data_IF_486956280563
#
_entry.id   IF_486956280563
#
_cell.length_a   1.000
_cell.length_b   1.000
_cell.length_c   1.000
_cell.angle_alpha   90.00
_cell.angle_beta   90.00
_cell.angle_gamma   90.00
#
_symmetry.space_group_name_H-M   'P 1'
#
loop_
_entity.id
_entity.type
_entity.pdbx_description
1 polymer ?
#
# COMPACT_ATOMS: atom_id res chain seq x y z
N UNK A 1 19.69 -14.29 -21.57
CA UNK A 1 19.98 -12.92 -21.13
C UNK A 1 19.24 -13.06 -19.94
N UNK A 2 19.68 -12.37 -18.93
CA UNK A 2 19.49 -12.23 -17.82
C UNK A 2 19.18 -10.47 -18.10
N UNK A 3 17.49 -10.49 -18.45
CA UNK A 3 17.16 -8.93 -18.59
C UNK A 3 17.26 -8.35 -17.03
N UNK A 4 18.51 -7.75 -16.31
CA UNK A 4 18.49 -7.25 -14.91
C UNK A 4 17.13 -6.09 -15.26
N UNK A 5 16.14 -6.28 -13.94
CA UNK A 5 15.42 -5.05 -13.99
C UNK A 5 15.45 -4.26 -13.75
N UNK A 6 16.99 -3.65 -13.47
CA UNK A 6 17.32 -2.65 -13.08
C UNK A 6 18.10 -1.49 -14.50
N UNK A 7 17.86 -2.51 -15.18
CA UNK A 7 17.58 -1.78 -17.27
C UNK A 7 16.96 -1.25 -17.41
N UNK A 8 15.25 -0.69 -16.71
CA UNK A 8 14.43 -0.04 -17.89
C UNK A 8 13.66 0.73 -16.61
N UNK A 9 13.22 1.93 -16.89
CA UNK A 9 12.68 3.27 -15.86
C UNK A 9 11.67 2.76 -15.05
N UNK A 10 10.70 1.49 -15.73
CA UNK A 10 9.44 0.99 -15.18
C UNK A 10 9.78 -0.11 -13.80
N UNK A 11 11.04 -0.83 -14.22
CA UNK A 11 11.41 -1.43 -12.83
C UNK A 11 11.98 -1.31 -11.97
N UNK A 12 12.87 0.12 -12.37
CA UNK A 12 13.19 0.71 -11.49
C UNK A 12 12.83 1.29 -10.22
N UNK A 13 11.33 1.93 -10.81
CA UNK A 13 10.44 2.21 -10.33
C UNK A 13 10.17 1.62 -9.03
N UNK A 14 9.32 -0.06 -9.90
CA UNK A 14 8.76 -0.91 -9.24
C UNK A 14 9.59 -1.08 -7.77
N UNK A 15 10.87 -1.37 -8.37
CA UNK A 15 11.91 -1.83 -7.07
C UNK A 15 12.02 -0.56 -5.91
N UNK A 16 12.05 0.59 -6.02
CA UNK A 16 11.93 1.27 -5.55
C UNK A 16 10.63 1.56 -4.26
N UNK A 17 9.54 1.15 -5.05
CA UNK A 17 8.56 1.06 -4.33
C UNK A 17 8.47 -0.30 -3.28
N UNK A 18 8.66 -1.03 -4.10
CA UNK A 18 9.10 -2.40 -3.18
C UNK A 18 10.04 -2.39 -1.72
N UNK A 19 11.33 -1.74 -2.25
CA UNK A 19 12.09 -1.50 -0.86
C UNK A 19 11.43 -0.79 0.14
N UNK A 20 10.68 0.31 -0.58
CA UNK A 20 10.15 0.91 0.17
C UNK A 20 8.75 0.54 1.25
N UNK A 21 8.07 -0.44 0.51
CA UNK A 21 7.31 -0.93 0.95
C UNK A 21 7.66 -2.21 2.48
N UNK A 22 9.05 -2.68 1.83
CA UNK A 22 10.01 -3.90 2.50
C UNK A 22 10.21 -3.09 3.64
N UNK A 23 10.61 -1.73 4.00
CA UNK A 23 11.07 -0.97 5.33
C UNK A 23 9.61 -0.43 5.80
N UNK A 24 8.26 -0.07 5.48
CA UNK A 24 7.33 -0.10 6.32
C UNK A 24 7.03 -1.57 6.92
N UNK A 25 7.03 -2.77 6.22
CA UNK A 25 6.73 -4.17 6.42
C UNK A 25 8.11 -4.30 7.88
N UNK A 26 8.83 -4.02 7.74
CA UNK A 26 10.34 -4.50 8.25
C UNK A 26 9.25 -3.67 10.10
N UNK A 27 9.36 -1.66 9.80
CA UNK A 27 8.20 -1.47 10.94
C UNK A 27 6.96 -1.76 11.74
N UNK A 28 6.54 -2.58 10.82
CA UNK A 28 5.30 -2.94 11.11
C UNK A 28 5.52 -4.86 12.47
N UNK A 29 6.54 -5.25 11.74
CA UNK A 29 7.55 -6.36 12.69
C UNK A 29 7.66 -5.43 13.78
N UNK A 30 8.34 -4.66 14.20
CA UNK A 30 9.35 -3.60 14.93
C UNK A 30 7.43 -3.31 16.03
N UNK A 31 6.73 -2.45 15.60
CA UNK A 31 5.62 -2.61 16.33
C UNK A 31 5.29 -3.84 17.11
N UNK A 32 5.30 -4.76 16.65
CA UNK A 32 4.35 -6.23 17.35
C UNK A 32 5.34 -6.25 18.20
N UNK A 33 6.67 -6.29 18.56
CA UNK A 33 7.62 -6.72 19.09
C UNK A 33 8.01 -5.62 20.14
N UNK A 34 7.91 -4.20 20.05
CA UNK A 34 7.49 -3.73 20.92
C UNK A 34 6.03 -3.54 22.02
N UNK A 35 5.08 -4.09 21.17
CA UNK A 35 3.93 -4.74 22.05
C UNK A 35 4.12 -5.71 23.02
N UNK A 36 5.29 -6.80 22.37
CA UNK A 36 5.26 -7.97 23.36
C UNK A 36 5.88 -7.54 24.07
N UNK A 37 7.04 -6.49 23.88
CA UNK A 37 7.45 -6.12 25.17
C UNK A 37 7.16 -5.55 26.34
N UNK A 38 6.06 -4.47 25.92
CA UNK A 38 5.40 -3.59 26.91
C UNK A 38 4.65 -4.19 27.58
N UNK A 39 3.94 -5.44 27.40
CA UNK A 39 3.06 -6.17 28.16
C UNK A 39 4.19 -7.13 29.05
N UNK A 40 5.11 -8.05 28.41
CA UNK A 40 6.32 -8.41 29.28
C UNK A 40 6.90 -7.37 30.25
N UNK A 41 6.87 -6.15 30.27
CA UNK A 41 7.56 -5.20 31.11
C UNK A 41 6.37 -5.01 32.24
N UNK A 42 4.77 -5.47 32.21
CA UNK A 42 3.98 -5.07 33.02
C UNK A 42 3.37 -3.82 32.87
N UNK A 43 3.58 -3.31 31.93
CA UNK A 43 2.75 -2.33 31.32
C UNK A 43 1.11 -2.05 31.53
N UNK A 44 0.08 -1.12 31.73
CA UNK A 44 -1.28 -1.35 31.49
C UNK A 44 -1.52 -1.80 30.22
N UNK A 45 -2.83 -2.53 29.91
CA UNK A 45 -3.12 -3.15 28.97
C UNK A 45 -3.57 -1.81 27.96
N UNK A 46 -4.37 -0.75 28.78
CA UNK A 46 -4.83 0.28 28.17
C UNK A 46 -3.39 1.18 27.42
N UNK A 47 -2.60 1.33 27.81
CA UNK A 47 -1.31 2.50 27.81
C UNK A 47 -0.80 1.82 26.31
N UNK A 48 -0.44 0.03 26.28
CA UNK A 48 0.08 -0.86 25.35
C UNK A 48 -0.86 -0.19 24.28
N UNK A 49 -2.20 -0.44 24.52
CA UNK A 49 -3.30 -0.25 23.22
C UNK A 49 -3.06 0.92 22.80
N UNK A 50 -2.88 1.74 23.60
CA UNK A 50 -2.95 3.49 22.96
C UNK A 50 -1.83 3.50 21.46
N UNK A 51 -0.71 3.11 22.93
CA UNK A 51 0.87 3.37 21.97
C UNK A 51 1.05 2.51 20.47
N UNK A 52 0.67 1.01 20.90
CA UNK A 52 0.62 0.45 19.37
C UNK A 52 -0.53 1.42 18.26
N UNK A 53 -1.85 1.38 19.23
CA UNK A 53 -2.11 2.07 17.95
C UNK A 53 -2.24 3.27 17.23
N UNK A 54 -1.35 4.25 17.89
CA UNK A 54 -0.81 5.54 17.64
C UNK A 54 0.37 5.01 16.49
N UNK A 55 0.89 4.45 16.95
CA UNK A 55 1.81 3.72 16.17
C UNK A 55 1.94 2.62 14.55
N UNK A 56 0.60 1.94 14.79
CA UNK A 56 -0.51 1.82 13.72
C UNK A 56 -0.88 2.59 12.72
N UNK A 57 -1.46 3.59 13.32
CA UNK A 57 -2.50 4.38 12.48
C UNK A 57 -1.25 5.43 11.71
N UNK A 58 0.58 5.87 12.27
CA UNK A 58 1.10 6.11 11.80
C UNK A 58 1.88 5.14 10.48
N UNK A 59 1.86 4.19 10.49
CA UNK A 59 2.54 3.04 9.75
C UNK A 59 1.75 3.43 8.55
N UNK A 60 0.61 3.01 8.80
CA UNK A 60 -0.80 3.17 8.03
C UNK A 60 -0.70 4.62 6.92
N UNK A 61 -0.81 5.38 7.65
CA UNK A 61 -0.71 6.66 7.11
C UNK A 61 0.55 6.70 6.31
N UNK A 62 1.73 6.21 6.73
CA UNK A 62 3.31 6.58 5.62
C UNK A 62 2.51 5.28 4.40
N UNK A 63 2.36 4.08 4.56
CA UNK A 63 1.71 3.32 3.16
C UNK A 63 0.94 3.69 2.29
N UNK A 64 -0.54 4.22 3.11
CA UNK A 64 -1.15 4.77 2.18
C UNK A 64 -1.02 6.30 1.11
N UNK A 65 0.26 6.81 1.73
CA UNK A 65 1.07 8.16 0.48
C UNK A 65 1.73 7.18 0.41
N UNK A 66 2.65 6.58 0.34
CA UNK A 66 3.74 5.92 -0.49
C UNK A 66 2.73 4.73 -1.62
N UNK A 67 1.93 4.69 -1.50
CA UNK A 67 0.79 4.00 -2.44
C UNK A 67 0.24 4.79 -3.46
N UNK A 68 -0.27 5.95 -3.11
CA UNK A 68 -1.26 7.00 -3.45
C UNK A 68 -0.16 7.46 -4.50
N UNK A 69 0.89 8.27 -3.92
CA UNK A 69 2.15 8.73 -4.82
C UNK A 69 2.68 7.75 -5.76
N UNK A 70 2.81 6.36 -6.11
CA UNK A 70 3.23 5.63 -6.24
C UNK A 70 2.27 5.39 -7.75
N UNK A 71 0.95 4.97 -7.48
CA UNK A 71 -0.21 5.02 -8.39
C UNK A 71 -0.23 6.48 -8.97
N UNK A 72 -0.36 7.25 -8.56
CA UNK A 72 -0.50 8.91 -9.42
C UNK A 72 0.80 9.25 -10.38
N UNK A 73 2.17 8.82 -9.71
CA UNK A 73 3.24 8.84 -10.46
C UNK A 73 3.15 8.10 -11.77
N UNK A 74 2.46 6.83 -11.85
CA UNK A 74 2.45 6.10 -13.08
C UNK A 74 0.88 5.59 -13.58
N UNK A 75 0.08 6.31 -13.60
CA UNK A 75 -1.21 6.82 -14.19
C UNK A 75 -1.14 6.25 -15.77
N UNK A 76 -0.27 6.68 -16.43
CA UNK A 76 -0.27 6.36 -17.69
C UNK A 76 0.65 5.26 -18.13
N UNK A 77 1.08 4.42 -16.76
CA UNK A 77 1.88 3.21 -17.35
C UNK A 77 1.47 1.93 -16.78
N UNK A 78 1.70 1.08 -16.76
CA UNK A 78 1.59 -0.70 -16.27
C UNK A 78 1.10 -0.47 -14.77
N UNK A 79 2.19 -0.01 -14.06
CA UNK A 79 2.55 -0.13 -12.58
C UNK A 79 0.91 0.38 -11.99
N UNK A 80 0.88 1.50 -12.26
CA UNK A 80 -0.37 2.00 -11.86
C UNK A 80 -1.67 1.47 -11.52
N UNK A 81 -2.25 1.01 -12.63
CA UNK A 81 -3.69 0.15 -12.64
C UNK A 81 -3.28 -1.03 -11.85
N UNK A 82 -1.42 -1.49 -12.04
CA UNK A 82 -1.24 -3.01 -11.54
C UNK A 82 -0.87 -2.79 -10.00
N UNK A 83 -0.41 -2.17 -9.55
CA UNK A 83 -0.42 -1.79 -7.78
C UNK A 83 -2.11 -0.99 -7.72
N UNK A 84 -2.71 -0.95 -8.40
CA UNK A 84 -3.98 -0.39 -8.04
C UNK A 84 -5.08 -1.45 -7.69
N UNK A 85 -4.67 -2.51 -8.10
CA UNK A 85 -5.42 -3.64 -8.59
C UNK A 85 -4.94 -4.66 -7.06
N UNK A 86 -3.39 -4.46 -6.74
CA UNK A 86 -3.11 -5.37 -6.12
C UNK A 86 -3.56 -4.79 -4.50
N UNK A 87 -3.59 -3.22 -4.30
CA UNK A 87 -4.64 -2.74 -3.01
C UNK A 87 -6.14 -3.47 -2.76
N UNK A 88 -6.66 -4.32 -3.54
CA UNK A 88 -8.12 -5.17 -3.19
C UNK A 88 -7.65 -7.01 -2.94
N UNK A 89 -6.22 -7.26 -3.47
CA UNK A 89 -6.04 -8.82 -3.23
C UNK A 89 -5.86 -8.54 -1.41
N UNK A 90 -6.15 -7.81 -0.77
CA UNK A 90 -6.12 -8.52 0.66
C UNK A 90 -7.76 -8.74 0.91
N UNK A 91 -8.45 -8.48 0.19
CA UNK A 91 -9.56 -8.95 0.48
C UNK A 91 -10.58 -10.15 0.38
N UNK A 92 -11.60 -10.64 0.73
CA UNK A 92 -12.14 -12.25 0.20
C UNK A 92 -12.52 -11.42 -1.30
N UNK A 93 -13.22 -10.43 -1.15
CA UNK A 93 -13.96 -10.10 -2.56
C UNK A 93 -13.39 -8.30 -2.77
N UNK A 94 -13.48 -8.25 -4.16
CA UNK A 94 -12.96 -7.11 -4.74
C UNK A 94 -13.54 -5.68 -4.19
N UNK A 95 -12.67 -4.91 -3.00
CA UNK A 95 -13.11 -3.80 -2.79
C UNK A 95 -12.47 -2.34 -3.22
N UNK A 96 -13.51 -1.17 -3.15
CA UNK A 96 -12.69 0.06 -3.37
C UNK A 96 -12.72 0.49 -1.69
N UNK A 97 -11.56 0.69 -1.57
CA UNK A 97 -10.88 1.68 -0.36
C UNK A 97 -11.40 2.95 -0.04
N UNK A 98 -11.37 3.75 0.64
CA UNK A 98 -11.51 5.44 0.42
C UNK A 98 -10.27 5.63 -0.08
N UNK A 99 -9.11 4.92 0.01
CA UNK A 99 -8.45 5.63 -0.57
C UNK A 99 -7.86 5.13 -1.89
N UNK A 100 -8.42 3.69 -2.30
CA UNK A 100 -8.65 4.10 -3.81
C UNK A 100 -9.51 4.57 -4.78
N UNK A 101 -10.40 4.83 -4.07
CA UNK A 101 -11.99 6.19 -4.26
C UNK A 101 -11.12 7.36 -4.45
N UNK A 102 -10.00 8.07 -3.72
CA UNK A 102 -9.59 9.19 -4.09
C UNK A 102 -8.40 9.15 -5.18
N UNK A 103 -7.98 8.09 -5.34
CA UNK A 103 -6.80 7.87 -6.12
C UNK A 103 -8.00 8.07 -7.56
N UNK A 104 -8.74 7.62 -7.71
CA UNK A 104 -9.78 7.38 -8.75
C UNK A 104 -10.28 8.94 -9.29
N UNK A 105 -10.62 9.70 -8.08
CA UNK A 105 -11.34 10.63 -8.46
C UNK A 105 -9.93 12.24 -9.04
N UNK A 106 -8.92 11.69 -8.72
CA UNK A 106 -7.65 12.23 -9.19
C UNK A 106 -7.32 11.74 -9.84
N UNK A 107 -7.65 10.54 -10.44
CA UNK A 107 -7.02 10.10 -11.86
C UNK A 107 -7.47 10.72 -12.89
N UNK A 108 -6.69 10.49 -14.14
CA UNK A 108 -6.75 10.85 -15.45
C UNK A 108 -8.32 9.70 -16.41
N UNK A 109 -8.48 9.53 -17.42
CA UNK A 109 -9.55 9.07 -17.84
C UNK A 109 -8.67 7.88 -18.36
N UNK A 110 -7.64 8.12 -19.18
CA UNK A 110 -6.89 7.25 -19.54
C UNK A 110 -7.12 5.68 -18.37
N UNK A 111 -6.57 6.40 -16.92
CA UNK A 111 -6.15 5.26 -15.87
C UNK A 111 -7.54 4.82 -15.33
N UNK A 112 -8.74 5.40 -15.36
CA UNK A 112 -9.84 5.17 -14.94
C UNK A 112 -10.66 3.73 -15.82
N UNK A 113 -10.39 4.22 -17.31
CA UNK A 113 -10.89 3.36 -18.34
C UNK A 113 -10.14 2.53 -18.42
N UNK A 114 -8.75 2.06 -18.05
CA UNK A 114 -7.81 1.08 -18.02
C UNK A 114 -8.33 -0.21 -17.67
N UNK A 115 -8.17 -1.63 -18.68
CA UNK A 115 -9.38 -2.75 -18.09
C UNK A 115 -8.91 -3.19 -16.84
N UNK A 116 -7.74 -3.28 -16.68
CA UNK A 116 -7.37 -3.55 -14.68
C UNK A 116 -8.44 -3.08 -14.13
N UNK A 117 -8.18 -1.25 -13.76
CA UNK A 117 -8.99 -0.41 -12.97
C UNK A 117 -10.55 -0.93 -13.11
N UNK A 118 -10.90 -0.77 -14.53
CA UNK A 118 -12.67 -1.02 -14.51
C UNK A 118 -12.94 -2.48 -14.17
N UNK A 119 -12.41 -3.45 -14.30
CA UNK A 119 -12.53 -4.62 -13.97
C UNK A 119 -13.21 -4.43 -12.36
N UNK A 120 -12.33 -4.20 -11.89
CA UNK A 120 -12.07 -3.97 -10.40
C UNK A 120 -12.96 -3.41 -9.54
N UNK A 121 -13.29 -1.97 -10.66
CA UNK A 121 -14.41 -1.21 -10.12
C UNK A 121 -15.76 -1.55 -10.25
N UNK A 122 -16.23 -2.37 -11.45
CA UNK A 122 -17.65 -3.11 -11.78
C UNK A 122 -17.55 -4.36 -10.39
N UNK A 123 -16.00 -5.49 -10.60
CA UNK A 123 -16.31 -6.27 -9.25
C UNK A 123 -16.74 -5.88 -8.24
N UNK A 124 -16.62 -4.66 -7.41
CA UNK A 124 -16.65 -3.91 -6.46
C UNK A 124 -18.37 -3.54 -5.73
N UNK A 125 -19.10 -3.27 -7.20
CA UNK A 125 -20.52 -2.88 -6.84
C UNK A 125 -21.44 -3.24 -7.05
#
# INVERSE_FOLDING_TARGET
>A
TCITATGTPLNNKLYEFVARKNALDDRAYEIERMESRMIMDGKPFSEVEQEIAKERANLSDEFDKLVKEFVQNNYENVLGPAIFQMMSNGYTSPKITPLMEQILKEAPESFRSHTMVRSLVDASR
#
